data_IF_653369736048
#
_entry.id   IF_653369736048
#
_cell.length_a   1.000
_cell.length_b   1.000
_cell.length_c   1.000
_cell.angle_alpha   90.00
_cell.angle_beta   90.00
_cell.angle_gamma   90.00
#
_symmetry.space_group_name_H-M   'P 1'
#
loop_
_entity.id
_entity.type
_entity.pdbx_description
1 polymer ?
#
# COMPACT_ATOMS: atom_id res chain seq x y z
N UNK A 1 -2.24 11.50 24.72
CA UNK A 1 -3.16 10.01 24.75
C UNK A 1 -2.62 9.43 23.17
N UNK A 2 -1.63 8.37 23.15
CA UNK A 2 -0.94 8.09 21.88
C UNK A 2 -2.05 6.86 21.31
N UNK A 3 -2.47 6.86 19.51
CA UNK A 3 -3.49 6.08 19.35
C UNK A 3 -2.63 4.83 18.65
N UNK A 4 -2.63 3.89 19.19
CA UNK A 4 -2.40 2.65 18.56
C UNK A 4 -2.95 2.02 17.76
N UNK A 5 -2.51 2.11 16.87
CA UNK A 5 -2.94 0.99 15.41
C UNK A 5 -2.07 -0.21 15.51
N UNK A 6 -2.94 -1.46 15.38
CA UNK A 6 -2.34 -2.26 15.36
C UNK A 6 -2.17 -3.00 13.79
N UNK A 7 -1.28 -3.44 13.43
CA UNK A 7 -1.22 -4.35 11.96
C UNK A 7 -1.38 -5.46 12.43
N UNK A 8 -1.92 -6.11 10.78
CA UNK A 8 -1.86 -7.42 10.84
C UNK A 8 -0.50 -8.03 10.98
N UNK A 9 -0.67 -9.04 12.17
CA UNK A 9 0.24 -10.02 12.86
C UNK A 9 1.42 -10.55 11.72
N UNK A 10 1.21 -11.09 10.70
CA UNK A 10 1.39 -11.77 9.89
C UNK A 10 2.56 -11.47 8.95
N UNK A 11 2.54 -10.33 8.63
CA UNK A 11 3.38 -9.25 8.12
C UNK A 11 4.34 -8.43 8.79
N UNK A 12 5.71 -8.29 8.06
CA UNK A 12 6.99 -7.52 7.84
C UNK A 12 6.23 -5.98 7.31
N UNK A 13 6.12 -4.84 7.55
CA UNK A 13 5.92 -3.95 7.15
C UNK A 13 6.71 -2.70 6.72
N UNK A 14 6.59 -2.24 5.23
CA UNK A 14 7.46 -0.91 4.90
C UNK A 14 6.17 -0.25 4.29
N UNK A 15 6.40 1.54 4.72
CA UNK A 15 5.58 2.27 4.10
C UNK A 15 6.05 2.86 2.87
N UNK A 16 4.91 3.00 1.65
CA UNK A 16 5.45 2.77 0.76
C UNK A 16 4.52 4.48 0.44
N UNK A 17 3.46 4.94 0.71
CA UNK A 17 3.70 7.05 0.81
C UNK A 17 1.99 7.15 1.81
N UNK A 18 1.72 8.00 1.63
CA UNK A 18 0.59 8.39 2.36
C UNK A 18 -0.38 9.35 1.42
N UNK A 19 -1.46 9.32 0.79
CA UNK A 19 -2.30 10.52 -0.12
C UNK A 19 -3.77 10.51 0.12
N UNK A 20 -4.56 12.13 0.40
CA UNK A 20 -5.61 12.34 1.02
C UNK A 20 -6.29 11.55 1.52
N UNK A 21 -5.49 11.45 2.83
CA UNK A 21 -6.01 11.04 4.44
C UNK A 21 -6.17 9.20 4.41
N UNK A 22 -5.17 8.56 3.23
CA UNK A 22 -4.24 7.28 3.29
C UNK A 22 -3.48 7.30 3.50
N UNK A 23 -2.86 6.07 4.62
CA UNK A 23 -1.27 5.71 4.65
C UNK A 23 -1.38 4.60 3.74
N UNK A 24 -0.31 4.36 2.85
CA UNK A 24 -0.34 2.97 1.93
C UNK A 24 1.13 2.26 2.67
N UNK A 25 0.80 0.76 2.51
CA UNK A 25 1.69 0.54 3.45
C UNK A 25 1.91 -1.15 2.51
N UNK A 26 3.62 -1.27 2.62
CA UNK A 26 3.54 -2.85 1.96
C UNK A 26 3.70 -4.24 3.00
N UNK A 27 3.09 -5.40 2.96
CA UNK A 27 3.48 -6.03 3.76
C UNK A 27 3.46 -7.45 2.95
N UNK A 28 4.66 -7.66 3.88
CA UNK A 28 5.78 -8.90 3.42
C UNK A 28 4.77 -10.29 4.32
N UNK A 29 4.92 -10.86 3.87
CA UNK A 29 4.09 -12.44 4.50
C UNK A 29 5.45 -13.06 5.46
N UNK A 30 5.38 -13.07 6.55
CA UNK A 30 6.61 -13.82 7.14
C UNK A 30 6.90 -15.18 7.24
N UNK A 31 5.66 -16.09 6.77
CA UNK A 31 5.50 -17.00 6.25
C UNK A 31 6.83 -17.32 4.42
N UNK A 32 6.74 -15.97 4.64
CA UNK A 32 7.88 -16.46 2.94
C UNK A 32 7.63 -16.87 2.00
N UNK A 33 5.91 -16.32 1.60
CA UNK A 33 5.23 -16.27 0.37
C UNK A 33 5.47 -15.11 -0.16
N UNK A 34 5.39 -15.77 -1.16
CA UNK A 34 5.82 -14.52 -2.63
C UNK A 34 5.39 -13.17 -2.84
N UNK A 35 3.92 -12.97 -2.59
CA UNK A 35 3.65 -12.26 -2.69
C UNK A 35 3.46 -11.50 -1.54
N UNK A 36 3.58 -9.94 -1.95
CA UNK A 36 3.72 -8.68 -1.12
C UNK A 36 2.10 -8.14 -1.11
N UNK A 37 1.72 -7.74 -0.20
CA UNK A 37 0.17 -7.32 0.08
C UNK A 37 0.32 -6.07 0.43
N UNK A 38 -0.59 -5.04 -0.38
CA UNK A 38 -0.49 -3.87 -0.16
C UNK A 38 -1.76 -3.20 0.87
N UNK A 39 -1.69 -2.75 1.41
CA UNK A 39 -2.53 -2.18 2.79
C UNK A 39 -2.85 -0.81 2.46
N UNK A 40 -4.11 0.37 3.13
CA UNK A 40 -4.42 1.04 3.56
C UNK A 40 -4.86 1.35 4.44
N UNK A 41 -4.88 2.20 5.32
CA UNK A 41 -4.68 2.70 6.34
C UNK A 41 -5.42 4.12 6.28
N UNK A 42 -6.66 4.12 6.53
CA UNK A 42 -7.97 5.18 6.90
C UNK A 42 -7.00 6.67 7.84
N UNK A 43 -6.57 7.41 8.13
CA UNK A 43 -6.33 8.10 9.39
C UNK A 43 -6.86 8.53 10.18
N UNK A 44 -8.43 8.75 9.88
CA UNK A 44 -10.00 9.34 10.71
C UNK A 44 -10.47 7.89 11.07
N UNK A 45 -10.44 7.02 10.58
CA UNK A 45 -11.26 5.94 10.88
C UNK A 45 -10.07 5.12 11.74
N UNK A 46 -8.92 4.69 11.61
CA UNK A 46 -7.85 3.69 11.44
C UNK A 46 -8.15 2.71 11.15
N UNK A 47 -9.10 2.73 10.31
CA UNK A 47 -9.41 1.53 9.42
C UNK A 47 -8.52 1.18 9.04
N UNK A 48 -7.55 -0.18 8.78
CA UNK A 48 -6.52 -0.63 7.79
C UNK A 48 -7.73 -1.82 6.63
N UNK A 49 -7.58 -1.67 5.36
CA UNK A 49 -7.68 -2.25 4.51
C UNK A 49 -6.82 -3.00 3.52
N UNK A 50 -6.92 -3.81 2.96
CA UNK A 50 -6.08 -4.78 2.08
C UNK A 50 -6.40 -4.12 0.60
N UNK A 51 -5.57 -3.72 -0.37
CA UNK A 51 -5.95 -3.27 -1.67
C UNK A 51 -5.79 -4.07 -2.71
N UNK A 52 -4.58 -5.09 -2.54
CA UNK A 52 -4.46 -6.16 -3.52
C UNK A 52 -3.53 -6.83 -3.06
N UNK A 53 -3.14 -7.80 -3.66
CA UNK A 53 -1.20 -8.83 -3.91
C UNK A 53 -0.70 -8.48 -4.86
N UNK A 54 0.40 -8.59 -4.95
CA UNK A 54 1.41 -8.54 -6.04
C UNK A 54 2.47 -9.62 -5.70
N UNK A 55 2.86 -9.96 -7.05
CA UNK A 55 4.07 -10.96 -6.67
C UNK A 55 5.51 -9.88 -6.71
N UNK A 56 6.17 -10.56 -5.66
CA UNK A 56 7.46 -9.40 -5.86
C UNK A 56 8.17 -10.32 -6.69
N UNK A 57 8.23 -10.21 -7.62
CA UNK A 57 9.24 -9.96 -8.95
C UNK A 57 10.50 -9.05 -7.94
N UNK A 58 11.74 -9.26 -8.32
CA UNK A 58 12.38 -8.13 -7.58
C UNK A 58 12.51 -6.92 -8.06
N UNK A 59 11.90 -6.29 -8.72
CA UNK A 59 11.49 -5.12 -9.47
C UNK A 59 10.97 -4.29 -8.51
N UNK A 60 11.45 -3.35 -8.21
CA UNK A 60 11.00 -2.34 -7.39
C UNK A 60 9.62 -1.20 -7.90
N UNK A 61 8.15 -1.77 -7.48
CA UNK A 61 7.31 -1.93 -8.01
C UNK A 61 6.39 -0.46 -6.95
N UNK A 62 6.96 0.50 -7.80
CA UNK A 62 5.93 1.61 -6.92
C UNK A 62 4.46 2.09 -7.01
N UNK A 63 3.28 1.22 -6.71
CA UNK A 63 1.92 1.66 -6.94
C UNK A 63 1.66 2.87 -7.29
N UNK A 64 1.49 3.75 -8.13
CA UNK A 64 0.50 4.60 -7.56
C UNK A 64 -0.15 4.97 -7.19
N UNK A 65 -0.25 6.03 -6.06
CA UNK A 65 -1.44 6.54 -5.78
C UNK A 65 -2.06 8.07 -6.07
N UNK A 66 -1.68 8.77 -6.80
CA UNK A 66 -2.01 9.91 -7.35
C UNK A 66 -2.83 9.39 -8.65
N UNK A 67 -3.59 10.96 -8.95
CA UNK A 67 -4.49 11.18 -9.91
C UNK A 67 -3.22 10.88 -11.32
N UNK A 68 -3.78 9.47 -12.08
CA UNK A 68 -2.97 9.20 -13.20
C UNK A 68 -2.79 10.35 -14.32
N UNK A 69 -1.66 10.44 -14.50
CA UNK A 69 -1.29 11.79 -15.47
C UNK A 69 -1.97 12.09 -16.44
N UNK A 70 -2.48 13.27 -16.75
CA UNK A 70 -3.41 13.42 -17.61
C UNK A 70 -3.47 12.59 -18.91
N UNK A 71 -3.84 11.69 -19.21
CA UNK A 71 -3.37 11.05 -20.92
C UNK A 71 -4.40 11.91 -21.84
N UNK A 72 -3.91 13.20 -22.05
CA UNK A 72 -4.26 14.07 -22.96
C UNK A 72 -3.77 13.11 -24.16
N UNK A 73 -4.88 12.92 -25.32
CA UNK A 73 -4.85 12.48 -26.41
C UNK A 73 -3.63 12.82 -27.72
N UNK A 74 -2.86 12.66 -27.65
CA UNK A 74 -2.15 12.73 -29.07
C UNK A 74 -2.28 12.73 -29.87
N UNK A 75 -3.25 13.81 -30.80
CA UNK A 75 -3.45 14.03 -31.82
C UNK A 75 -2.19 13.16 -32.65
N UNK A 76 -2.67 12.46 -33.38
CA UNK A 76 -2.17 11.82 -34.40
C UNK A 76 -2.07 12.33 -35.78
#
# INVERSE_FOLDING_TARGET
MENIIRLPVHYDFSMVGAANGYIFFVGFPKDHTVDATHFSLQIRTSKIEMVCRTIIHSCYIHPYFEYPPSVSPKWI
#
